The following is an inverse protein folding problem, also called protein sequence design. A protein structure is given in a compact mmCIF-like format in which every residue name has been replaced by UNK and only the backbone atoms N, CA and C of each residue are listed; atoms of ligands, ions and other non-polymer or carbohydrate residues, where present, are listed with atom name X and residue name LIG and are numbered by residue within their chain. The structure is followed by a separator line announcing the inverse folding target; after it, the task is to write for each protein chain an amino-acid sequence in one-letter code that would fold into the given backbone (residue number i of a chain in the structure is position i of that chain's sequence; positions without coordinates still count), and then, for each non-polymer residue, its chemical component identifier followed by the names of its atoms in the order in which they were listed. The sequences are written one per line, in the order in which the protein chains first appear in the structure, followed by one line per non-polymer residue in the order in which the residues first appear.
data_IF_588112392046
#
_entry.id   IF_588112392046
#
_cell.length_a   1.000
_cell.length_b   1.000
_cell.length_c   1.000
_cell.angle_alpha   90.00
_cell.angle_beta   90.00
_cell.angle_gamma   90.00
#
_symmetry.space_group_name_H-M   'P 1'
#
loop_
_entity.id
_entity.type
_entity.pdbx_description
1 polymer ?
#
# COMPACT_ATOMS: atom_id res chain seq x y z
N UNK A 1 -25.19 20.42 4.50
CA UNK A 1 -24.52 19.59 5.29
C UNK A 1 -23.61 19.07 4.30
N UNK A 2 -22.18 20.33 4.36
CA UNK A 2 -21.21 19.64 4.02
C UNK A 2 -20.68 18.52 4.40
N UNK A 3 -20.79 16.82 3.24
CA UNK A 3 -20.44 16.17 3.06
C UNK A 3 -18.54 16.09 3.70
N UNK A 4 -18.19 15.75 4.87
CA UNK A 4 -16.99 15.97 5.23
C UNK A 4 -16.04 15.00 4.48
N UNK A 5 -15.59 15.64 3.55
CA UNK A 5 -14.15 15.62 2.93
C UNK A 5 -12.90 15.26 3.82
N UNK A 6 -13.30 14.16 4.62
CA UNK A 6 -12.08 14.08 5.83
C UNK A 6 -11.88 12.15 5.40
N UNK A 7 -11.91 11.58 4.63
CA UNK A 7 -11.70 10.22 4.60
C UNK A 7 -10.97 10.22 3.13
N UNK A 8 -11.04 11.17 2.42
CA UNK A 8 -10.28 11.10 0.84
C UNK A 8 -8.75 11.31 1.54
N UNK A 9 -8.40 12.22 1.99
CA UNK A 9 -6.80 12.54 2.43
C UNK A 9 -6.43 11.85 3.18
N UNK A 10 -6.74 10.59 4.11
CA UNK A 10 -6.20 9.60 4.78
C UNK A 10 -5.82 8.61 4.06
N UNK A 11 -6.26 8.63 3.16
CA UNK A 11 -5.76 7.16 2.30
C UNK A 11 -4.67 7.43 1.01
N UNK A 12 -4.70 8.34 0.31
CA UNK A 12 -3.17 9.01 -0.23
C UNK A 12 -2.64 9.37 0.33
N UNK A 13 -2.19 9.55 1.47
CA UNK A 13 -1.20 9.63 2.56
C UNK A 13 -0.69 8.10 3.15
N UNK A 14 -1.29 7.01 3.23
CA UNK A 14 -0.73 5.80 3.57
C UNK A 14 -0.86 4.85 2.31
N UNK A 15 -1.00 5.23 1.35
CA UNK A 15 -0.94 4.59 0.14
C UNK A 15 0.11 4.80 -0.39
N UNK A 16 0.73 3.65 -1.48
CA UNK A 16 2.07 3.42 -1.68
C UNK A 16 2.03 2.89 -3.51
N UNK A 17 2.51 3.57 -4.44
CA UNK A 17 1.66 3.05 -5.97
C UNK A 17 3.60 2.37 -6.16
N UNK A 18 3.76 1.05 -6.32
CA UNK A 18 4.91 0.71 -7.09
C UNK A 18 4.37 0.44 -8.34
N UNK A 19 5.86 0.58 -9.11
CA UNK A 19 5.59 1.11 -10.76
C UNK A 19 6.53 -0.68 -11.29
N UNK A 20 6.35 -0.80 -12.31
CA UNK A 20 7.69 -1.84 -13.02
C UNK A 20 7.99 -2.91 -12.06
N UNK A 21 6.95 -3.69 -11.69
CA UNK A 21 6.85 -4.95 -10.71
C UNK A 21 7.07 -5.97 -11.53
N UNK A 22 8.12 -7.18 -11.37
CA UNK A 22 7.86 -8.51 -12.32
C UNK A 22 7.07 -9.19 -11.52
N UNK A 23 6.64 -10.12 -12.93
CA UNK A 23 5.85 -10.79 -12.41
C UNK A 23 5.68 -11.72 -11.28
N UNK A 24 6.75 -11.90 -10.84
CA UNK A 24 7.18 -12.96 -9.97
C UNK A 24 6.58 -12.58 -8.53
N UNK A 25 6.59 -11.15 -8.26
CA UNK A 25 6.12 -10.41 -7.04
C UNK A 25 4.53 -10.58 -6.66
N UNK A 26 4.03 -11.47 -6.83
CA UNK A 26 2.48 -11.64 -6.09
C UNK A 26 2.50 -10.52 -4.77
N UNK A 27 0.75 -10.77 -4.90
CA UNK A 27 0.28 -9.70 -3.58
C UNK A 27 0.87 -10.34 -1.83
N UNK A 28 0.97 -11.62 -2.10
CA UNK A 28 1.17 -12.21 -0.69
C UNK A 28 2.92 -11.86 -0.75
N UNK A 29 3.58 -11.57 -1.81
CA UNK A 29 5.49 -11.48 -1.35
C UNK A 29 5.08 -9.89 -1.24
N UNK A 30 4.23 -8.90 -1.73
CA UNK A 30 4.16 -7.37 -1.92
C UNK A 30 3.70 -7.33 0.17
N UNK A 31 2.95 -7.94 0.18
CA UNK A 31 2.75 -7.70 1.38
C UNK A 31 3.22 -8.48 2.72
N UNK A 32 4.05 -8.95 2.36
CA UNK A 32 5.00 -9.85 3.34
C UNK A 32 6.46 -9.32 3.52
N UNK A 33 6.55 -8.11 2.40
CA UNK A 33 8.08 -7.93 2.49
C UNK A 33 7.57 -5.94 3.16
N UNK A 34 6.50 -5.69 3.00
CA UNK A 34 6.29 -4.01 3.13
C UNK A 34 5.53 -4.36 4.50
N UNK A 35 4.43 -5.33 5.20
CA UNK A 35 4.76 -5.39 6.37
C UNK A 35 5.78 -5.57 7.17
N UNK A 36 7.21 -6.38 6.69
CA UNK A 36 8.13 -6.54 7.31
C UNK A 36 9.15 -5.02 7.54
N UNK A 37 8.65 -4.09 8.71
CA UNK A 37 9.38 -2.92 9.02
C UNK A 37 10.56 -2.92 9.04
N UNK A 38 11.35 -3.97 9.35
CA UNK A 38 12.80 -4.37 9.33
C UNK A 38 13.82 -4.41 7.87
N UNK A 39 12.73 -4.84 6.87
CA UNK A 39 13.23 -5.45 5.73
C UNK A 39 13.15 -4.23 5.04
N UNK A 40 11.83 -3.38 5.00
CA UNK A 40 11.37 -2.42 3.83
C UNK A 40 11.40 -1.08 4.47
N UNK A 41 11.19 -1.09 5.63
CA UNK A 41 11.16 0.49 6.29
C UNK A 41 9.25 0.87 6.24
N UNK A 42 8.58 -0.18 6.03
CA UNK A 42 7.15 -0.33 5.95
C UNK A 42 6.55 -0.18 7.14
N UNK A 43 5.01 -0.77 7.25
CA UNK A 43 4.21 -0.82 7.96
C UNK A 43 3.15 -1.84 8.26
N UNK A 44 2.16 -2.14 8.70
CA UNK A 44 0.95 -2.81 8.88
C UNK A 44 0.56 -2.73 7.17
N UNK A 45 0.46 -3.44 7.07
CA UNK A 45 -0.06 -3.61 5.24
C UNK A 45 -1.52 -4.04 5.41
N UNK A 46 -2.63 -2.77 4.91
CA UNK A 46 -4.33 -3.29 5.31
C UNK A 46 -4.45 -3.91 3.93
N UNK A 47 -4.14 -3.17 2.92
CA UNK A 47 -4.28 -3.78 1.48
C UNK A 47 -3.00 -3.54 0.44
N UNK A 48 -3.28 -4.97 -0.34
CA UNK A 48 -2.31 -5.03 -1.43
C UNK A 48 -3.50 -5.25 -3.07
N UNK A 49 -3.10 -4.29 -3.76
CA UNK A 49 -4.00 -4.63 -5.12
C UNK A 49 -3.65 -4.39 -6.24
N UNK A 50 -2.41 -5.65 -7.04
CA UNK A 50 -1.89 -6.06 -8.25
C UNK A 50 -2.50 -5.92 -9.58
N UNK A 51 -1.90 -5.13 -10.56
CA UNK A 51 -2.16 -4.93 -11.86
C UNK A 51 -1.10 -4.61 -12.85
N UNK A 52 -1.28 -5.84 -12.95
CA UNK A 52 0.03 -6.06 -14.30
C UNK A 52 1.33 -6.08 -13.51
N UNK A 53 2.16 -5.19 -14.17
CA UNK A 53 3.34 -4.71 -13.65
C UNK A 53 3.43 -3.30 -12.28
N UNK A 54 2.16 -3.34 -11.87
CA UNK A 54 1.90 -2.08 -11.12
C UNK A 54 1.08 -2.77 -9.66
N UNK A 55 1.65 -2.15 -8.56
CA UNK A 55 0.68 -2.41 -7.40
C UNK A 55 0.42 -1.20 -6.43
N UNK A 56 -0.33 -1.34 -5.77
CA UNK A 56 -1.32 -0.19 -5.16
C UNK A 56 -1.21 -0.92 -3.84
N UNK A 57 -0.28 -0.46 -2.63
CA UNK A 57 -0.50 -1.01 -1.19
C UNK A 57 -0.75 0.34 -0.23
N UNK A 58 -1.32 -0.29 0.52
CA UNK A 58 -2.06 0.54 1.57
C UNK A 58 -2.14 0.15 2.91
N UNK A 59 -1.30 1.31 3.46
CA UNK A 59 -0.97 0.81 5.34
C UNK A 59 -1.96 1.22 6.12
N UNK A 60 -1.96 0.91 7.45
CA UNK A 60 -2.55 1.37 8.07
C UNK A 60 -2.75 2.65 8.70
N UNK A 61 -1.33 3.01 8.90
CA UNK A 61 -1.52 4.71 9.30
C UNK A 61 -0.23 5.18 8.49
N UNK A 62 0.17 6.61 8.28
CA UNK A 62 0.86 7.23 7.69
C UNK A 62 2.02 7.60 8.66
N UNK A 63 2.78 6.79 8.47
CA UNK A 63 4.04 7.30 9.65
C UNK A 63 5.24 8.28 8.72
#
# INVERSE_FOLDING_TARGET
MRFCRMAENSLEERSLEILDIPEDFDEDFLSLYFDNKRRSGGGNVVSVEKHGNHALVVFEDAE
#
